data_IF_036296929181
#
_entry.id   IF_036296929181
#
_cell.length_a   1.000
_cell.length_b   1.000
_cell.length_c   1.000
_cell.angle_alpha   90.00
_cell.angle_beta   90.00
_cell.angle_gamma   90.00
#
_symmetry.space_group_name_H-M   'P 1'
#
loop_
_entity.id
_entity.type
_entity.pdbx_description
1 polymer ?
#
# COMPACT_ATOMS: atom_id res chain seq x y z
N UNK A 1 -7.53 14.13 5.32
CA UNK A 1 -7.07 12.99 5.13
C UNK A 1 -6.54 12.75 3.95
N UNK A 2 -5.36 11.93 3.93
CA UNK A 2 -5.13 11.81 2.62
C UNK A 2 -4.92 10.09 2.68
N UNK A 3 -5.78 9.27 1.38
CA UNK A 3 -5.76 8.26 1.14
C UNK A 3 -4.75 7.50 0.94
N UNK A 4 -3.92 6.59 1.06
CA UNK A 4 -3.13 5.75 0.31
C UNK A 4 -3.33 4.56 -0.03
N UNK A 5 -2.60 4.40 -1.29
CA UNK A 5 -2.22 3.07 -1.29
C UNK A 5 -0.70 2.47 -1.57
N UNK A 6 0.09 1.54 -0.65
CA UNK A 6 0.99 1.14 -0.99
C UNK A 6 1.35 -0.29 -1.58
N UNK A 7 2.00 0.26 -2.83
CA UNK A 7 2.35 -1.06 -4.25
C UNK A 7 3.74 -1.43 -3.10
N UNK A 8 4.27 -2.92 -2.70
CA UNK A 8 5.35 -3.49 -2.47
C UNK A 8 4.87 -3.25 -0.56
N UNK A 9 3.46 -3.33 -0.43
CA UNK A 9 3.37 -3.33 1.38
C UNK A 9 3.77 -4.20 1.96
N UNK A 10 4.06 -5.45 1.62
CA UNK A 10 4.81 -6.49 2.06
C UNK A 10 6.29 -6.83 2.23
N UNK A 11 6.91 -5.80 1.64
CA UNK A 11 8.11 -5.46 2.17
C UNK A 11 8.42 -4.71 3.05
N UNK A 12 10.38 -4.60 3.54
CA UNK A 12 10.76 -3.80 4.28
C UNK A 12 10.05 -2.26 4.25
N UNK A 13 9.91 -1.10 3.13
CA UNK A 13 9.90 -0.73 3.29
C UNK A 13 8.26 0.18 3.53
N UNK A 14 7.31 -1.14 2.92
CA UNK A 14 5.93 -0.86 2.63
C UNK A 14 5.86 -0.94 4.23
N UNK A 15 5.84 -1.68 4.80
CA UNK A 15 5.80 -1.85 6.28
C UNK A 15 6.07 -0.87 6.84
N UNK A 16 7.32 -0.35 6.67
CA UNK A 16 7.65 1.15 7.43
C UNK A 16 6.69 2.08 7.73
N UNK A 17 6.70 2.19 6.25
CA UNK A 17 5.47 3.11 5.70
C UNK A 17 4.08 2.96 6.18
N UNK A 18 3.73 2.32 6.48
CA UNK A 18 2.40 1.87 6.95
C UNK A 18 2.09 1.92 8.14
N UNK A 19 3.61 1.92 9.17
CA UNK A 19 3.76 2.10 10.59
C UNK A 19 3.46 3.71 10.71
N UNK A 20 4.26 4.57 9.53
CA UNK A 20 4.49 5.62 9.98
C UNK A 20 3.10 6.77 9.85
N UNK A 21 2.33 5.82 8.77
CA UNK A 21 0.87 6.41 8.35
C UNK A 21 -0.12 6.53 9.22
N UNK A 22 -0.36 4.96 9.80
CA UNK A 22 -1.00 4.85 11.21
C UNK A 22 -0.98 5.83 12.09
N UNK A 23 0.34 6.34 12.62
CA UNK A 23 0.70 7.17 13.74
C UNK A 23 0.58 8.44 13.27
N UNK A 24 -0.30 9.10 12.17
CA UNK A 24 -0.68 10.17 11.22
C UNK A 24 -2.06 10.49 11.25
N UNK A 25 -2.85 11.26 11.87
CA UNK A 25 -3.92 11.54 11.71
C UNK A 25 -4.37 12.30 10.33
N UNK A 26 -3.18 12.55 9.49
CA UNK A 26 -3.49 12.89 8.11
C UNK A 26 -3.43 12.27 7.05
N UNK A 27 -3.24 10.65 7.54
CA UNK A 27 -3.11 9.52 6.44
C UNK A 27 -3.99 8.48 6.71
N UNK A 28 -4.41 7.85 5.75
CA UNK A 28 -5.15 6.79 5.97
C UNK A 28 -4.86 5.68 4.79
N UNK A 29 -4.52 4.50 5.17
CA UNK A 29 -3.91 3.44 4.27
C UNK A 29 -5.32 2.72 3.83
N UNK A 30 -5.41 2.90 2.80
CA UNK A 30 -6.63 2.45 1.95
C UNK A 30 -6.67 0.75 1.74
N UNK A 31 -5.50 0.46 1.02
CA UNK A 31 -5.28 -0.60 0.23
C UNK A 31 -3.54 -0.98 -0.14
N UNK A 32 -2.94 -2.25 0.16
CA UNK A 32 -1.91 -2.91 -0.15
C UNK A 32 -2.10 -3.50 -1.86
N UNK A 33 -0.94 -3.20 -2.87
CA UNK A 33 -0.56 -3.97 -3.60
C UNK A 33 0.84 -5.19 -3.12
N UNK A 34 0.80 -6.01 -3.57
CA UNK A 34 2.09 -7.17 -3.27
C UNK A 34 1.97 -8.18 -4.10
N UNK A 35 2.85 -8.66 -4.67
CA UNK A 35 2.61 -10.28 -4.74
C UNK A 35 2.78 -11.20 -3.86
N UNK A 36 3.40 -10.91 -3.05
CA UNK A 36 3.37 -11.67 -1.42
C UNK A 36 2.04 -11.40 -0.94
N UNK A 37 0.57 -12.00 -0.73
CA UNK A 37 -0.89 -11.49 -0.09
C UNK A 37 -0.51 -12.24 1.09
N UNK A 38 0.04 -11.10 2.20
CA UNK A 38 -0.03 -11.37 3.28
C UNK A 38 -0.93 -10.50 4.13
N UNK A 39 -1.48 -10.84 5.11
CA UNK A 39 -2.79 -10.12 5.32
C UNK A 39 -1.95 -8.83 6.23
N UNK A 40 -2.93 -7.68 6.08
CA UNK A 40 -2.45 -6.59 7.00
C UNK A 40 -3.79 -6.41 7.31
N UNK A 41 -3.29 -4.70 8.22
CA UNK A 41 -4.82 -4.60 8.80
C UNK A 41 -5.72 -3.33 7.33
N UNK A 42 -4.73 -3.66 6.63
CA UNK A 42 -6.02 -2.94 4.62
C UNK A 42 -5.87 -4.97 4.07
N UNK A 43 -6.94 -3.72 3.13
CA UNK A 43 -7.15 -4.85 2.40
C UNK A 43 -5.69 -5.21 1.22
N UNK A 44 -5.16 -6.60 0.76
CA UNK A 44 -4.20 -6.14 0.00
C UNK A 44 -4.06 -7.10 -1.27
N UNK A 45 -4.00 -6.44 -2.41
CA UNK A 45 -4.32 -6.92 -4.03
C UNK A 45 -2.99 -7.54 -4.55
N UNK A 46 -3.07 -8.34 -5.30
CA UNK A 46 -1.84 -8.72 -6.14
C UNK A 46 -1.40 -7.71 -7.26
N UNK A 47 -2.55 -7.27 -7.71
CA UNK A 47 -2.60 -6.00 -8.69
C UNK A 47 -3.01 -4.74 -8.68
N UNK A 48 -1.97 -3.71 -8.81
CA UNK A 48 -3.17 -1.86 -8.65
C UNK A 48 -4.56 -2.04 -9.56
N UNK A 49 -4.65 -2.74 -10.75
CA UNK A 49 -6.24 -2.59 -11.44
C UNK A 49 -7.26 -3.74 -10.63
N UNK A 50 -6.71 -4.58 -9.60
CA UNK A 50 -8.09 -4.86 -8.35
C UNK A 50 -8.45 -3.93 -7.38
N UNK A 51 -7.31 -2.96 -6.97
CA UNK A 51 -7.58 -2.26 -6.14
C UNK A 51 -9.61 -1.84 -6.32
N UNK A 52 -10.07 -1.84 -5.18
CA UNK A 52 -11.10 -1.26 -5.14
C UNK A 52 -11.45 0.00 -4.16
N UNK A 53 -10.84 -0.13 -3.73
CA UNK A 53 -10.19 1.02 -2.71
C UNK A 53 -10.28 3.21 -3.81
N UNK A 54 -11.11 4.24 -3.18
CA UNK A 54 -10.57 4.74 -3.71
C UNK A 54 -9.41 5.46 -2.77
N UNK A 55 -8.36 6.27 -3.81
CA UNK A 55 -7.13 6.49 -3.19
C UNK A 55 -6.74 8.22 -3.93
N UNK A 56 -5.93 8.93 -3.03
CA UNK A 56 -5.21 10.26 -3.33
C UNK A 56 -4.21 10.09 -4.24
N UNK A 57 -3.31 8.83 -3.67
CA UNK A 57 -1.79 9.02 -3.67
C UNK A 57 -1.46 6.99 -3.81
N UNK A 58 -0.72 6.91 -4.95
CA UNK A 58 0.14 5.90 -4.52
C UNK A 58 1.06 5.94 -4.42
N UNK A 59 2.41 4.89 -3.48
CA UNK A 59 3.36 5.44 -2.30
C UNK A 59 4.12 4.17 -2.89
N UNK A 60 5.04 3.94 -4.29
CA UNK A 60 5.62 2.74 -4.61
C UNK A 60 7.15 2.43 -4.46
N UNK A 61 6.91 1.02 -3.40
CA UNK A 61 8.21 0.74 -2.61
C UNK A 61 8.50 -0.66 -3.48
N UNK A 62 7.82 -1.01 -4.56
CA UNK A 62 7.82 -2.17 -5.58
C UNK A 62 9.18 -2.94 -5.55
N UNK A 63 9.74 -3.94 -5.86
CA UNK A 63 10.68 -4.06 -7.12
C UNK A 63 10.37 -2.99 -8.47
N UNK A 64 11.22 -3.19 -9.33
CA UNK A 64 11.64 -2.76 -10.67
C UNK A 64 10.65 -3.64 -11.92
N UNK A 65 10.50 -4.48 -11.58
CA UNK A 65 9.33 -5.46 -12.21
C UNK A 65 8.04 -5.13 -11.92
N UNK A 66 7.71 -4.86 -11.03
CA UNK A 66 6.43 -4.28 -10.74
C UNK A 66 6.00 -3.10 -11.31
N UNK A 67 6.46 -2.84 -12.29
CA UNK A 67 5.88 -1.33 -12.80
C UNK A 67 6.78 -1.87 -14.22
N UNK A 68 5.72 -1.83 -15.71
CA UNK A 68 6.43 -1.55 -16.59
C UNK A 68 7.25 -0.44 -17.28
#
# INVERSE_FOLDING_TARGET
>A
MIRIIIHGCNGKMGKVVAKLAAESPDFKIVAGVDKNISPLDFPVYSDLKDVKEEADVVIDFSYHEAVP
#
